data_IF_267339515823
#
_entry.id   IF_267339515823
#
_cell.length_a   1.000
_cell.length_b   1.000
_cell.length_c   1.000
_cell.angle_alpha   90.00
_cell.angle_beta   90.00
_cell.angle_gamma   90.00
#
_symmetry.space_group_name_H-M   'P 1'
#
loop_
_entity.id
_entity.type
_entity.pdbx_description
1 polymer ?
#
# COMPACT_ATOMS: atom_id res chain seq x y z
N UNK A 1 -8.03 -37.18 -14.07
CA UNK A 1 -7.44 -37.42 -12.95
C UNK A 1 -7.51 -36.25 -11.99
N UNK A 2 -8.80 -36.73 -11.09
CA UNK A 2 -8.60 -35.53 -9.74
C UNK A 2 -7.80 -36.02 -8.50
N UNK A 3 -6.76 -34.85 -8.69
CA UNK A 3 -6.03 -34.92 -7.18
C UNK A 3 -6.70 -35.17 -6.02
N UNK A 4 -6.17 -36.27 -5.20
CA UNK A 4 -6.73 -36.11 -3.87
C UNK A 4 -7.35 -34.59 -3.39
N UNK A 5 -8.37 -34.26 -1.92
CA UNK A 5 -7.97 -33.28 -1.24
C UNK A 5 -6.98 -33.17 -0.55
N UNK A 6 -6.33 -34.42 -0.05
CA UNK A 6 -5.45 -33.91 0.84
C UNK A 6 -4.06 -33.75 0.03
N UNK A 7 -3.82 -34.37 -1.26
CA UNK A 7 -2.59 -34.28 -2.06
C UNK A 7 -2.48 -32.50 -2.40
N UNK A 8 -3.80 -31.73 -2.90
CA UNK A 8 -4.35 -30.31 -2.65
C UNK A 8 -3.56 -29.22 -1.52
N UNK A 9 -3.89 -29.63 -0.52
CA UNK A 9 -4.00 -29.34 0.62
C UNK A 9 -2.22 -29.13 1.00
N UNK A 10 -1.93 -30.52 0.80
CA UNK A 10 -0.37 -30.27 0.91
C UNK A 10 0.49 -29.56 0.01
N UNK A 11 0.34 -29.51 -1.00
CA UNK A 11 0.68 -28.73 -2.36
C UNK A 11 0.30 -27.40 -2.06
N UNK A 12 -0.86 -26.97 -1.60
CA UNK A 12 -1.02 -25.59 -1.52
C UNK A 12 0.02 -25.05 -0.24
N UNK A 13 -0.08 -25.62 0.52
CA UNK A 13 0.35 -25.55 2.16
C UNK A 13 2.57 -25.15 1.71
N UNK A 14 2.91 -25.87 1.05
CA UNK A 14 4.19 -26.22 0.23
C UNK A 14 4.22 -24.58 -0.60
N UNK A 15 3.87 -24.59 -1.25
CA UNK A 15 3.66 -23.24 -1.98
C UNK A 15 3.28 -22.30 -1.24
N UNK A 16 2.35 -21.95 0.07
CA UNK A 16 2.63 -20.82 0.71
C UNK A 16 3.90 -20.81 1.18
N UNK A 17 4.50 -21.66 2.33
CA UNK A 17 5.71 -21.91 2.67
C UNK A 17 6.77 -20.94 1.86
N UNK A 18 6.64 -21.58 0.16
CA UNK A 18 7.84 -21.14 -0.35
C UNK A 18 7.63 -19.76 -0.77
N UNK A 19 6.33 -19.18 -0.73
CA UNK A 19 6.25 -17.80 -0.44
C UNK A 19 6.52 -16.90 0.53
N UNK A 20 6.59 -17.23 1.61
CA UNK A 20 7.06 -16.91 2.96
C UNK A 20 8.70 -16.69 3.16
N UNK A 21 9.16 -17.91 2.00
CA UNK A 21 10.90 -17.78 2.55
C UNK A 21 11.24 -16.69 1.54
N UNK A 22 10.53 -16.35 0.39
CA UNK A 22 10.72 -15.58 -0.75
C UNK A 22 10.74 -14.37 0.01
N UNK A 23 9.25 -14.11 0.59
CA UNK A 23 9.13 -12.72 1.26
C UNK A 23 9.57 -11.97 2.61
N UNK A 24 10.10 -13.41 2.90
CA UNK A 24 11.12 -12.89 4.46
C UNK A 24 12.23 -13.29 4.04
N UNK A 25 13.24 -13.45 2.80
CA UNK A 25 14.43 -13.51 2.34
C UNK A 25 15.19 -12.04 2.80
N UNK A 26 15.70 -11.96 3.42
CA UNK A 26 16.50 -10.41 3.45
C UNK A 26 17.68 -10.45 2.32
N UNK A 27 17.99 -11.37 2.11
CA UNK A 27 19.52 -11.43 1.19
C UNK A 27 18.36 -11.10 -0.61
N UNK A 28 17.52 -11.78 -0.44
CA UNK A 28 16.88 -11.90 -1.94
C UNK A 28 16.08 -10.17 -1.57
N UNK A 29 15.56 -10.00 -0.89
CA UNK A 29 15.27 -8.36 -0.88
C UNK A 29 15.98 -7.44 -1.10
N UNK A 30 17.26 -7.36 -0.47
CA UNK A 30 18.72 -6.87 -0.65
C UNK A 30 19.26 -6.78 -2.05
N UNK A 31 19.10 -7.72 -2.55
CA UNK A 31 19.64 -8.13 -3.96
C UNK A 31 18.38 -6.95 -4.83
N UNK A 32 17.37 -7.24 -4.69
CA UNK A 32 16.35 -6.89 -5.76
C UNK A 32 16.72 -5.39 -5.30
N UNK A 33 17.00 -5.08 -4.05
CA UNK A 33 16.71 -3.52 -3.83
C UNK A 33 17.98 -2.61 -4.19
N UNK A 34 19.07 -3.56 -4.17
CA UNK A 34 20.19 -3.12 -4.86
C UNK A 34 20.24 -2.80 -6.60
N UNK A 35 19.84 -4.23 -6.86
CA UNK A 35 18.99 -3.98 -8.74
C UNK A 35 18.57 -2.81 -9.09
N UNK A 36 16.89 -1.99 -8.02
CA UNK A 36 16.33 -1.61 -8.23
C UNK A 36 16.86 -0.37 -8.24
N UNK A 37 17.87 -0.15 -7.35
CA UNK A 37 18.63 1.21 -6.90
C UNK A 37 19.72 1.45 -7.92
N UNK A 38 20.50 0.90 -8.65
CA UNK A 38 21.79 0.99 -9.80
C UNK A 38 20.50 1.24 -11.49
N UNK A 39 19.48 -0.05 -11.22
CA UNK A 39 19.02 -0.35 -12.67
C UNK A 39 17.27 -0.09 -12.13
N UNK A 40 16.83 1.31 -11.88
CA UNK A 40 15.69 1.52 -11.85
C UNK A 40 14.79 1.36 -12.75
N UNK A 41 14.82 1.45 -14.20
CA UNK A 41 14.46 0.39 -15.54
C UNK A 41 13.68 -0.52 -15.24
N UNK A 42 14.36 -1.66 -14.61
CA UNK A 42 14.24 -2.90 -15.11
C UNK A 42 12.52 -3.07 -15.13
N UNK A 43 12.04 -2.94 -13.67
CA UNK A 43 10.52 -3.29 -13.37
C UNK A 43 9.82 -2.12 -13.75
N UNK A 44 9.75 -1.20 -14.04
CA UNK A 44 9.27 0.04 -14.48
C UNK A 44 8.58 -0.01 -15.80
N UNK A 45 9.86 -0.14 -16.54
CA UNK A 45 9.52 0.31 -17.61
C UNK A 45 10.31 -1.03 -19.02
N UNK A 46 10.39 -1.79 -18.52
CA UNK A 46 10.24 -3.36 -19.13
C UNK A 46 9.41 -3.66 -19.50
N UNK A 47 8.13 -3.71 -20.99
CA UNK A 47 6.94 -3.92 -21.26
C UNK A 47 7.00 -5.57 -21.24
N UNK A 48 8.24 -6.23 -21.55
CA UNK A 48 7.71 -7.91 -21.23
C UNK A 48 7.69 -7.84 -19.98
N UNK A 49 8.49 -7.87 -19.11
CA UNK A 49 7.58 -7.97 -17.66
C UNK A 49 6.57 -7.45 -17.08
N UNK A 50 6.42 -6.14 -17.57
CA UNK A 50 4.90 -5.39 -16.60
C UNK A 50 4.17 -6.28 -18.20
N UNK A 51 3.90 -7.08 -18.78
CA UNK A 51 3.11 -7.55 -19.49
C UNK A 51 2.70 -8.60 -19.07
N UNK A 52 3.94 -9.60 -18.06
CA UNK A 52 3.77 -10.90 -17.77
C UNK A 52 3.26 -10.62 -16.43
N UNK A 53 3.34 -9.89 -15.93
CA UNK A 53 3.05 -9.37 -14.14
C UNK A 53 1.65 -8.96 -14.74
N UNK A 54 0.73 -8.10 -15.50
CA UNK A 54 -0.37 -8.13 -15.78
C UNK A 54 -1.46 -9.33 -16.19
N UNK A 55 -0.69 -10.08 -16.91
CA UNK A 55 -1.42 -11.23 -17.73
C UNK A 55 -1.78 -12.13 -16.07
N UNK A 56 -0.42 -12.11 -15.43
CA UNK A 56 -0.68 -13.38 -14.21
C UNK A 56 -1.53 -12.79 -13.06
N UNK A 57 -1.28 -11.51 -12.71
CA UNK A 57 -2.09 -11.01 -12.07
C UNK A 57 -3.70 -10.88 -12.54
N UNK A 58 -4.28 -10.93 -13.70
CA UNK A 58 -5.55 -10.92 -13.74
C UNK A 58 -6.07 -12.31 -13.90
N UNK A 59 -4.95 -13.47 -14.17
CA UNK A 59 -5.34 -14.75 -13.66
C UNK A 59 -5.68 -14.89 -12.07
N UNK A 60 -4.88 -14.60 -11.12
CA UNK A 60 -4.78 -14.54 -10.21
C UNK A 60 -5.54 -13.91 -9.07
N UNK A 61 -5.43 -12.85 -8.92
CA UNK A 61 -6.15 -11.34 -8.60
C UNK A 61 -7.70 -11.59 -8.01
N UNK A 62 -8.42 -11.98 -7.04
CA UNK A 62 -9.94 -12.22 -6.79
C UNK A 62 -10.29 -11.14 -7.02
N UNK A 63 -11.70 -11.01 -7.44
CA UNK A 63 -12.42 -9.94 -7.76
C UNK A 63 -12.88 -9.42 -6.55
N UNK A 64 -12.82 -8.00 -6.34
CA UNK A 64 -13.30 -7.19 -5.22
C UNK A 64 -12.29 -6.95 -3.91
N UNK A 65 -10.78 -7.72 -4.47
CA UNK A 65 -9.87 -7.51 -3.42
C UNK A 65 -9.48 -5.89 -3.47
N UNK A 66 -9.57 -5.39 -2.24
CA UNK A 66 -9.17 -4.14 -1.58
C UNK A 66 -7.99 -4.49 -0.83
N UNK A 67 -6.84 -3.08 -0.66
CA UNK A 67 -5.55 -3.44 -0.14
C UNK A 67 -4.98 -2.23 0.61
N UNK A 68 -4.90 -2.37 1.64
CA UNK A 68 -4.02 -1.58 2.41
C UNK A 68 -2.64 -1.16 2.33
N UNK A 69 -1.58 -0.47 2.64
CA UNK A 69 -0.74 -0.12 2.56
C UNK A 69 0.26 0.39 3.45
N UNK A 70 1.18 0.33 4.68
CA UNK A 70 1.32 1.15 5.16
C UNK A 70 3.08 1.74 4.72
N UNK A 71 3.11 2.70 4.34
CA UNK A 71 4.40 3.60 3.80
C UNK A 71 5.65 3.62 4.26
N UNK A 72 6.07 2.53 5.08
CA UNK A 72 6.90 2.74 5.88
C UNK A 72 8.25 2.29 5.06
N UNK A 73 9.35 3.40 5.73
CA UNK A 73 11.12 2.63 5.17
C UNK A 73 11.38 4.25 4.24
N UNK A 74 10.84 5.17 4.10
CA UNK A 74 11.41 6.37 3.72
C UNK A 74 12.82 6.48 4.28
N UNK A 75 12.76 6.86 5.63
CA UNK A 75 14.04 7.51 6.00
C UNK A 75 15.37 6.31 6.31
N UNK A 76 15.00 4.97 6.12
CA UNK A 76 15.68 3.64 5.84
C UNK A 76 16.23 3.82 4.91
N UNK A 77 15.10 4.30 3.30
CA UNK A 77 15.85 4.18 2.63
C UNK A 77 16.61 5.52 1.79
N UNK A 78 16.73 6.73 2.40
CA UNK A 78 17.32 8.10 2.19
C UNK A 78 18.75 7.29 2.52
N UNK A 79 18.78 6.98 3.97
CA UNK A 79 20.31 6.72 4.49
C UNK A 79 20.82 5.56 3.80
N UNK A 80 20.33 4.50 3.24
CA UNK A 80 20.59 3.42 2.32
C UNK A 80 21.03 4.13 1.08
N UNK A 81 20.34 5.34 0.37
CA UNK A 81 20.76 5.54 -1.25
C UNK A 81 21.56 6.68 -0.77
N UNK A 82 22.08 7.20 0.47
CA UNK A 82 23.20 7.95 0.65
C UNK A 82 22.11 9.71 0.51
N UNK A 83 21.19 9.49 0.58
CA UNK A 83 20.22 10.91 0.30
C UNK A 83 19.73 11.51 1.96
N UNK A 84 19.03 12.75 1.08
CA UNK A 84 18.04 13.54 2.52
C UNK A 84 17.08 12.91 2.95
N UNK A 85 16.74 12.72 4.18
CA UNK A 85 15.28 12.51 4.58
C UNK A 85 13.91 12.72 3.53
N UNK A 86 13.98 14.42 3.33
CA UNK A 86 13.38 14.84 2.11
C UNK A 86 13.11 14.22 1.32
N UNK A 87 14.02 13.84 0.26
CA UNK A 87 14.41 13.48 -0.72
C UNK A 87 13.95 12.13 -0.87
N UNK A 88 14.08 11.03 0.73
CA UNK A 88 13.34 9.92 0.70
C UNK A 88 11.64 9.88 0.75
N UNK A 89 11.53 11.29 1.35
CA UNK A 89 9.83 11.01 1.41
C UNK A 89 9.76 11.33 0.59
N UNK A 90 10.20 12.15 -0.69
CA UNK A 90 9.62 12.92 -1.95
C UNK A 90 9.96 11.12 -3.32
N UNK A 91 10.58 10.65 -3.33
CA UNK A 91 11.20 9.53 -3.40
C UNK A 91 9.78 8.20 -3.07
N UNK A 92 9.28 8.16 -1.56
CA UNK A 92 8.23 7.89 -1.31
C UNK A 92 6.94 8.31 -1.93
N UNK A 93 6.61 9.41 -2.58
CA UNK A 93 5.44 9.54 -2.84
C UNK A 93 5.22 9.74 -4.24
N UNK A 94 6.64 9.23 -5.20
CA UNK A 94 6.48 9.39 -6.31
C UNK A 94 5.90 7.84 -6.19
N UNK A 95 6.67 6.95 -5.70
CA UNK A 95 6.61 5.62 -5.85
C UNK A 95 4.97 5.10 -5.29
N UNK A 96 3.96 6.25 -4.68
CA UNK A 96 3.27 5.88 -4.42
C UNK A 96 1.91 5.96 -5.60
N UNK A 97 2.65 6.45 -6.49
CA UNK A 97 1.76 6.84 -7.89
C UNK A 97 1.96 5.49 -9.12
N UNK A 98 3.35 5.02 -8.71
CA UNK A 98 3.67 3.95 -9.62
C UNK A 98 3.02 2.48 -9.16
N UNK A 99 2.51 2.15 -7.58
CA UNK A 99 1.68 1.75 -6.95
C UNK A 99 0.37 1.92 -7.45
N UNK A 100 -0.20 2.86 -7.28
CA UNK A 100 -1.58 2.95 -7.71
C UNK A 100 -2.24 2.52 -9.08
N UNK A 101 -0.76 2.89 -10.06
CA UNK A 101 -1.00 2.10 -11.53
C UNK A 101 -1.13 0.95 -11.27
N UNK A 102 -0.73 0.38 -10.77
CA UNK A 102 -0.55 -1.09 -10.47
C UNK A 102 -1.99 -1.97 -9.58
N UNK A 103 -2.06 -0.85 -8.61
CA UNK A 103 -3.77 -1.37 -7.95
C UNK A 103 -4.57 -0.96 -9.13
N UNK A 104 -4.96 -0.41 -9.81
CA UNK A 104 -5.67 0.24 -10.98
C UNK A 104 -5.74 -1.39 -12.12
N UNK A 105 -4.25 -1.44 -12.75
CA UNK A 105 -4.24 -2.98 -13.54
C UNK A 105 -4.90 -4.10 -13.02
N UNK A 106 -4.56 -4.29 -11.74
CA UNK A 106 -5.45 -5.69 -10.98
C UNK A 106 -6.90 -5.24 -10.52
N UNK A 107 -7.30 -4.27 -10.92
CA UNK A 107 -8.68 -3.99 -10.74
C UNK A 107 -8.86 -4.05 -9.07
N UNK A 108 -7.71 -3.45 -8.50
CA UNK A 108 -8.20 -3.34 -6.78
C UNK A 108 -9.86 -2.86 -6.79
N UNK A 109 -10.67 -3.14 -6.06
CA UNK A 109 -11.39 -2.43 -5.44
C UNK A 109 -11.00 -1.08 -5.14
N UNK A 110 -10.77 -1.07 -3.91
CA UNK A 110 -10.18 0.30 -3.21
C UNK A 110 -8.58 0.01 -2.43
N UNK A 111 -7.58 0.82 -2.48
CA UNK A 111 -6.54 0.84 -1.91
C UNK A 111 -6.31 2.06 -1.31
N UNK A 112 -5.74 1.28 0.04
CA UNK A 112 -5.17 2.49 1.19
C UNK A 112 -4.03 2.80 1.43
N UNK A 113 -3.54 3.68 1.81
CA UNK A 113 -2.36 4.52 2.42
C UNK A 113 -2.26 5.07 3.13
N UNK A 114 -1.37 4.79 4.15
CA UNK A 114 -1.14 4.73 5.77
C UNK A 114 0.09 6.07 5.14
N UNK A 115 -0.64 7.65 5.16
CA UNK A 115 0.75 8.38 4.59
C UNK A 115 1.50 8.96 6.33
N UNK A 116 0.31 9.56 7.27
CA UNK A 116 0.52 10.60 7.91
C UNK A 116 -0.10 9.62 9.65
N UNK A 117 0.70 9.21 10.85
CA UNK A 117 -0.37 9.00 11.66
C UNK A 117 -0.69 10.13 12.42
N UNK A 118 -1.26 10.44 13.66
CA UNK A 118 -1.20 11.18 14.55
C UNK A 118 0.06 10.76 15.67
N UNK A 119 1.10 10.41 15.91
CA UNK A 119 2.41 10.06 16.64
C UNK A 119 3.15 10.51 16.05
N UNK A 120 3.05 10.83 14.44
CA UNK A 120 3.78 11.25 13.28
C UNK A 120 4.00 12.74 13.85
N UNK A 121 3.41 13.43 14.22
CA UNK A 121 3.55 14.85 14.80
C UNK A 121 4.44 15.02 16.19
N UNK A 122 5.25 13.79 16.73
CA UNK A 122 5.91 14.19 17.99
C UNK A 122 7.70 13.78 17.05
N UNK A 123 7.46 14.00 16.02
CA UNK A 123 8.44 14.07 15.00
C UNK A 123 9.22 15.48 15.17
N UNK A 124 10.40 15.48 14.64
CA UNK A 124 11.19 17.11 14.56
C UNK A 124 10.65 18.25 13.95
N UNK A 125 10.46 19.19 14.29
CA UNK A 125 9.76 19.70 13.54
C UNK A 125 9.96 20.56 12.52
N UNK A 126 11.47 20.21 12.14
CA UNK A 126 12.05 20.23 10.82
C UNK A 126 11.27 18.93 10.10
N UNK A 127 11.33 17.69 9.90
CA UNK A 127 10.61 16.45 9.07
C UNK A 127 9.33 16.91 9.38
N UNK A 128 9.35 17.55 10.34
CA UNK A 128 6.82 17.70 9.72
C UNK A 128 6.98 18.75 8.84
N UNK A 129 7.58 19.78 8.84
CA UNK A 129 7.83 20.72 7.93
C UNK A 129 7.77 20.08 6.64
N UNK A 130 9.54 19.23 6.15
CA UNK A 130 9.21 18.60 5.22
C UNK A 130 8.32 18.28 4.60
N UNK A 131 7.13 16.99 5.65
CA UNK A 131 6.34 16.29 5.22
C UNK A 131 4.89 17.11 4.72
N UNK A 132 4.83 18.30 5.56
CA UNK A 132 3.97 19.09 4.98
C UNK A 132 3.77 19.75 4.33
N UNK A 133 4.98 19.92 3.57
CA UNK A 133 5.08 20.99 2.42
C UNK A 133 5.33 19.47 1.45
N UNK A 134 5.68 18.73 1.08
CA UNK A 134 5.60 17.37 0.36
C UNK A 134 3.98 17.05 -0.09
N UNK A 135 3.04 16.84 1.22
CA UNK A 135 1.52 16.90 1.07
C UNK A 135 1.20 17.43 0.63
N UNK A 136 1.54 19.25 0.61
CA UNK A 136 0.68 19.80 0.03
C UNK A 136 1.36 19.81 -1.17
N UNK A 137 2.30 19.59 -1.47
CA UNK A 137 2.58 19.32 -2.99
C UNK A 137 1.83 18.35 -3.74
N UNK A 138 1.65 17.36 -3.52
CA UNK A 138 1.12 16.41 -3.48
C UNK A 138 -0.51 16.45 -3.81
N UNK A 139 -1.19 17.19 -2.77
CA UNK A 139 -2.53 17.45 -3.14
C UNK A 139 -2.74 18.35 -4.19
N UNK A 140 -1.78 19.26 -4.27
CA UNK A 140 -2.08 20.52 -5.59
C UNK A 140 -1.78 19.94 -6.83
N UNK A 141 -0.79 18.84 -7.08
CA UNK A 141 -0.60 18.19 -7.94
C UNK A 141 -2.17 16.91 -8.52
N UNK A 142 -2.73 16.49 -7.01
CA UNK A 142 -3.72 15.37 -6.90
C UNK A 142 -5.09 16.50 -8.00
N UNK A 143 -5.06 17.72 -7.59
CA UNK A 143 -5.97 18.89 -8.02
C UNK A 143 -5.65 19.41 -9.62
N UNK A 144 -4.77 18.91 -10.32
CA UNK A 144 -4.10 19.39 -11.57
C UNK A 144 -4.28 17.96 -12.31
N UNK A 145 -5.87 18.24 -12.63
CA UNK A 145 -6.60 16.99 -13.56
C UNK A 145 -6.23 17.29 -14.81
N UNK A 146 -5.36 17.61 -15.28
CA UNK A 146 -4.32 17.44 -16.46
C UNK A 146 -2.97 16.08 -16.60
N UNK A 147 -2.46 15.88 -15.56
CA UNK A 147 -1.77 15.16 -15.43
C UNK A 147 -2.16 13.25 -15.06
N UNK A 148 -3.52 13.33 -13.86
CA UNK A 148 -4.12 12.42 -13.02
C UNK A 148 -5.48 12.20 -13.49
N UNK A 149 -5.91 12.81 -14.41
CA UNK A 149 -7.64 12.48 -14.82
C UNK A 149 -8.15 11.08 -14.20
N UNK A 150 -7.54 10.02 -14.30
CA UNK A 150 -8.34 8.81 -14.08
C UNK A 150 -7.99 8.68 -12.49
N UNK A 151 -7.46 8.72 -11.71
CA UNK A 151 -7.13 8.54 -10.61
C UNK A 151 -8.00 9.93 -9.67
N UNK A 152 -8.00 11.01 -10.14
CA UNK A 152 -8.76 11.82 -9.19
C UNK A 152 -10.13 12.10 -8.42
N UNK A 153 -11.05 11.22 -9.33
CA UNK A 153 -12.31 11.62 -9.53
C UNK A 153 -12.58 10.38 -8.30
N UNK A 154 -11.51 9.62 -7.36
CA UNK A 154 -12.28 8.62 -6.59
C UNK A 154 -11.09 8.30 -5.38
N UNK A 155 -10.19 9.48 -5.49
CA UNK A 155 -9.24 9.59 -3.83
C UNK A 155 -10.16 10.36 -2.74
N UNK A 156 -10.23 9.61 -1.60
CA UNK A 156 -10.37 10.10 -0.25
C UNK A 156 -9.46 10.44 0.51
N UNK A 157 -9.41 11.26 1.31
CA UNK A 157 -8.54 11.69 2.57
C UNK A 157 -9.29 11.26 3.93
N UNK A 158 -8.63 10.30 4.75
CA UNK A 158 -9.25 9.80 5.78
C UNK A 158 -8.55 9.90 7.14
N UNK A 159 -9.10 10.50 8.27
CA UNK A 159 -8.52 11.16 9.15
C UNK A 159 -8.74 11.78 9.78
N UNK A 160 -8.30 12.55 11.03
CA UNK A 160 -8.59 13.65 11.88
C UNK A 160 -8.06 14.89 11.13
N UNK A 161 -8.82 15.38 10.34
CA UNK A 161 -8.62 16.52 8.63
C UNK A 161 -8.50 18.02 9.95
N UNK A 162 -9.26 17.95 10.67
CA UNK A 162 -9.10 19.15 11.67
C UNK A 162 -7.97 19.46 12.08
N UNK A 163 -7.10 18.75 12.33
CA UNK A 163 -5.49 18.44 13.37
C UNK A 163 -4.41 18.59 12.09
N UNK A 164 -5.37 18.80 10.86
CA UNK A 164 -3.97 18.98 9.80
C UNK A 164 -3.30 20.62 9.76
N UNK A 165 -2.45 21.03 9.17
CA UNK A 165 -2.33 22.46 9.22
C UNK A 165 -2.97 23.12 8.37
N UNK A 166 -3.78 24.80 9.11
CA UNK A 166 -4.49 25.17 7.96
C UNK A 166 -4.57 25.62 6.67
N UNK A 167 -3.16 25.75 6.34
CA UNK A 167 -3.07 25.87 4.74
C UNK A 167 -3.02 24.71 3.87
N UNK A 168 -2.97 23.66 4.68
CA UNK A 168 -3.30 21.91 3.84
C UNK A 168 -4.83 22.02 3.64
N UNK A 169 -6.05 22.27 5.03
CA UNK A 169 -7.11 21.87 5.07
C UNK A 169 -8.11 22.31 3.62
N UNK A 170 -7.92 23.04 3.35
CA UNK A 170 -8.48 23.57 1.72
C UNK A 170 -8.74 22.62 0.66
N UNK A 171 -7.26 22.46 0.51
CA UNK A 171 -7.16 21.48 -0.44
C UNK A 171 -7.89 19.93 -0.74
N UNK A 172 -7.78 19.72 1.23
CA UNK A 172 -8.02 18.53 1.46
C UNK A 172 -9.68 18.43 1.21
N UNK A 173 -9.99 18.90 1.55
CA UNK A 173 -11.62 19.20 1.38
C UNK A 173 -11.84 19.28 0.37
N UNK A 174 -11.36 20.17 -0.89
CA UNK A 174 -11.81 20.50 -2.26
C UNK A 174 -11.71 19.05 -2.72
N UNK A 175 -10.81 18.33 -2.44
CA UNK A 175 -10.30 16.74 -2.92
C UNK A 175 -11.42 15.73 -2.13
N UNK A 176 -12.00 15.78 -1.04
CA UNK A 176 -13.24 14.79 -0.91
C UNK A 176 -13.98 15.00 -1.60
N UNK A 177 -14.58 16.70 -1.74
CA UNK A 177 -15.37 17.39 -2.51
C UNK A 177 -15.98 16.52 -4.16
N UNK A 178 -14.67 16.71 -4.57
CA UNK A 178 -14.78 16.80 -6.03
C UNK A 178 -14.61 15.24 -6.70
N UNK A 179 -14.59 13.98 -6.00
CA UNK A 179 -15.06 13.03 -6.27
C UNK A 179 -16.31 12.54 -6.69
N UNK A 180 -16.02 11.32 -7.43
CA UNK A 180 -17.60 10.32 -7.78
C UNK A 180 -18.07 9.62 -6.39
N UNK A 181 -19.06 9.00 -6.58
CA UNK A 181 -19.46 8.74 -5.50
C UNK A 181 -18.45 7.34 -5.22
N UNK A 182 -18.43 5.98 -6.28
CA UNK A 182 -17.08 5.72 -6.38
C UNK A 182 -16.30 5.88 -5.43
N UNK A 183 -15.80 6.08 -4.56
CA UNK A 183 -14.05 6.48 -3.88
C UNK A 183 -13.45 4.99 -3.90
N UNK A 184 -12.46 4.70 -4.56
CA UNK A 184 -11.47 3.57 -4.66
C UNK A 184 -10.09 3.42 -4.32
N UNK A 185 -9.80 5.04 -3.50
CA UNK A 185 -8.25 5.37 -3.11
C UNK A 185 -8.53 6.57 -2.09
N UNK A 186 -7.73 5.41 -0.77
CA UNK A 186 -8.02 5.91 0.71
C UNK A 186 -6.75 6.38 0.89
N UNK A 187 -6.57 7.92 1.33
CA UNK A 187 -4.88 8.38 2.08
C UNK A 187 -5.02 8.76 3.49
N UNK A 188 -4.71 7.92 4.45
CA UNK A 188 -5.08 7.99 5.67
C UNK A 188 -3.95 9.04 5.93
N UNK A 189 -4.43 10.41 6.37
CA UNK A 189 -3.70 11.63 7.57
C UNK A 189 -3.97 12.33 8.26
N UNK A 190 -3.36 12.10 9.59
CA UNK A 190 -3.31 12.35 11.03
C UNK A 190 -4.28 11.21 11.20
N UNK A 191 -3.91 10.67 10.80
CA UNK A 191 -4.99 9.11 11.63
C UNK A 191 -4.35 8.12 12.71
N UNK A 192 -5.23 7.73 13.59
CA UNK A 192 -5.09 6.64 14.40
C UNK A 192 -6.31 5.61 14.80
N UNK A 193 -6.08 4.17 15.21
CA UNK A 193 -7.45 2.97 14.81
C UNK A 193 -8.11 3.83 15.86
N UNK A 194 -7.90 4.91 16.83
CA UNK A 194 -9.32 5.36 17.65
C UNK A 194 -10.32 6.65 16.75
N UNK A 195 -9.61 6.76 15.65
CA UNK A 195 -10.66 7.34 14.70
C UNK A 195 -11.62 6.08 13.73
N UNK A 196 -11.45 4.99 13.44
CA UNK A 196 -11.62 4.20 12.92
C UNK A 196 -13.22 3.43 13.93
N UNK A 197 -12.58 3.55 15.41
CA UNK A 197 -13.47 3.13 16.24
C UNK A 197 -14.55 4.43 16.78
N UNK A 198 -14.05 5.76 16.64
CA UNK A 198 -14.56 6.76 16.85
C UNK A 198 -16.07 6.82 15.82
N UNK A 199 -15.71 6.76 14.68
CA UNK A 199 -16.93 6.66 13.67
C UNK A 199 -17.55 5.17 13.09
N UNK A 200 -17.63 4.53 14.25
CA UNK A 200 -18.36 3.01 14.08
C UNK A 200 -17.78 2.00 13.51
N UNK A 201 -16.19 2.23 12.94
CA UNK A 201 -15.70 0.89 12.44
C UNK A 201 -15.93 1.38 10.55
N UNK A 202 -16.65 2.51 10.13
CA UNK A 202 -17.04 3.11 9.15
C UNK A 202 -17.54 4.40 9.17
N UNK A 203 -16.72 5.45 9.17
CA UNK A 203 -16.83 6.79 8.68
C UNK A 203 -18.23 7.19 7.54
N UNK A 204 -19.06 5.90 7.00
CA UNK A 204 -19.27 5.85 5.66
C UNK A 204 -18.36 5.56 4.81
N UNK A 205 -17.41 5.89 5.10
CA UNK A 205 -16.12 6.53 4.13
C UNK A 205 -14.71 5.23 4.00
N UNK A 206 -14.68 4.93 5.50
CA UNK A 206 -13.34 3.87 5.18
C UNK A 206 -13.68 2.35 4.67
N UNK A 207 -13.28 1.86 3.56
CA UNK A 207 -13.75 0.49 2.91
C UNK A 207 -13.02 -0.52 4.06
N UNK A 208 -13.21 -1.56 3.93
CA UNK A 208 -13.32 -3.06 4.36
C UNK A 208 -11.47 -3.44 3.68
N UNK A 209 -10.47 -4.09 3.82
CA UNK A 209 -9.78 -4.21 3.57
C UNK A 209 -9.23 -6.03 3.60
N UNK A 210 -8.57 -6.93 2.82
CA UNK A 210 -8.91 -8.03 2.60
C UNK A 210 -7.42 -8.13 2.81
N UNK A 211 -6.39 -7.54 2.55
CA UNK A 211 -4.48 -7.56 2.86
C UNK A 211 -4.51 -5.79 3.30
N UNK A 212 -3.34 -6.12 4.54
CA UNK A 212 -2.43 -5.13 5.27
C UNK A 212 -1.11 -5.47 4.66
N UNK A 213 -0.75 -4.63 3.94
CA UNK A 213 0.81 -4.75 3.76
C UNK A 213 1.49 -3.78 4.07
N UNK A 214 2.65 -4.22 4.48
CA UNK A 214 3.62 -3.07 5.87
C UNK A 214 5.12 -3.48 5.15
N UNK A 215 5.66 -2.83 4.23
CA UNK A 215 7.09 -2.53 4.04
C UNK A 215 7.95 -1.82 5.28
N UNK A 216 9.19 -2.05 4.91
CA UNK A 216 10.04 -1.47 5.95
C UNK A 216 10.78 -2.76 7.22
N UNK A 217 10.33 -3.83 6.70
CA UNK A 217 10.77 -4.74 7.95
C UNK A 217 10.06 -4.69 9.55
N UNK A 218 9.21 -3.93 9.75
CA UNK A 218 9.00 -3.45 11.18
C UNK A 218 7.37 -4.60 11.03
N UNK A 219 7.61 -5.60 12.31
CA UNK A 219 6.24 -6.34 12.26
C UNK A 219 5.05 -5.63 13.65
N UNK A 220 4.67 -4.98 13.07
CA UNK A 220 3.58 -4.07 13.53
C UNK A 220 2.37 -3.29 12.84
N UNK A 221 1.21 -3.16 13.36
CA UNK A 221 0.57 -1.98 12.82
C UNK A 221 0.67 -0.75 12.56
N UNK A 222 1.33 -0.61 13.86
CA UNK A 222 1.69 1.69 14.54
C UNK A 222 0.41 2.03 14.14
N UNK A 223 -0.86 1.60 15.02
CA UNK A 223 -1.82 2.24 15.10
C UNK A 223 -2.66 2.44 13.56
N UNK A 224 -2.59 1.56 13.39
CA UNK A 224 -3.46 1.87 11.83
C UNK A 224 -4.74 0.51 11.56
N UNK A 225 -5.72 1.15 11.21
CA UNK A 225 -6.53 -0.11 11.17
C UNK A 225 -7.06 -1.30 11.75
N UNK A 226 -7.06 -0.92 12.98
CA UNK A 226 -6.89 -2.16 14.09
C UNK A 226 -7.33 -3.15 14.01
N UNK A 227 -9.07 -2.30 14.11
CA UNK A 227 -10.67 -3.37 14.00
C UNK A 227 -10.55 -3.63 12.36
N UNK A 228 -10.70 -2.95 11.58
CA UNK A 228 -10.25 -3.87 10.25
C UNK A 228 -9.50 -5.12 10.13
N UNK A 229 -8.09 -4.90 10.56
CA UNK A 229 -7.29 -5.81 11.12
C UNK A 229 -7.44 -6.84 11.71
N UNK A 230 -8.69 -6.90 12.45
CA UNK A 230 -9.46 -8.47 12.86
C UNK A 230 -10.51 -9.11 12.28
N UNK A 231 -10.84 -8.34 10.89
CA UNK A 231 -12.43 -8.61 10.32
C UNK A 231 -11.43 -9.55 9.06
N UNK A 232 -10.85 -10.53 9.41
CA UNK A 232 -10.33 -11.90 8.18
C UNK A 232 -9.35 -11.15 7.76
N UNK A 233 -8.81 -9.74 7.53
CA UNK A 233 -7.83 -9.21 6.90
C UNK A 233 -5.94 -10.19 7.23
N UNK A 234 -6.15 -10.52 5.86
CA UNK A 234 -4.07 -11.05 5.72
C UNK A 234 -3.17 -9.58 6.16
N UNK A 235 -2.72 -10.10 6.64
CA UNK A 235 -1.27 -9.10 7.21
C UNK A 235 0.39 -9.67 6.49
N UNK A 236 0.74 -8.55 5.71
CA UNK A 236 1.98 -8.72 5.22
C UNK A 236 3.14 -8.11 5.27
N UNK A 237 4.17 -8.72 6.29
CA UNK A 237 4.90 -7.52 6.89
C UNK A 237 6.28 -8.19 5.98
N UNK A 238 6.68 -7.26 4.87
CA UNK A 238 8.15 -7.50 4.04
C UNK A 238 9.22 -6.53 4.73
N UNK A 239 10.39 -6.85 3.93
CA UNK A 239 11.80 -6.47 4.50
C UNK A 239 11.95 -5.27 3.83
N UNK A 240 11.18 -5.31 2.26
CA UNK A 240 11.89 -4.03 1.54
C UNK A 240 11.16 -2.78 1.83
N UNK A 241 12.29 -2.12 1.50
CA UNK A 241 12.06 -0.44 1.87
C UNK A 241 10.48 -0.30 0.91
N UNK A 242 9.60 1.01 1.56
CA UNK A 242 8.31 1.44 0.74
C UNK A 242 8.99 1.80 -0.99
N UNK A 243 9.90 2.81 -1.27
CA UNK A 243 10.04 2.96 -2.24
C UNK A 243 10.96 2.10 -3.22
N UNK A 244 11.39 0.85 -2.80
CA UNK A 244 11.97 -0.15 -3.32
C UNK A 244 10.67 -1.62 -3.67
N UNK A 245 9.40 -1.31 -2.77
CA UNK A 245 8.21 -2.22 -2.93
C UNK A 245 7.85 -2.57 -4.87
N UNK A 246 7.78 -3.37 -4.77
CA UNK A 246 7.11 -3.85 -6.36
C UNK A 246 6.35 -4.63 -6.47
N UNK A 247 5.57 -4.12 -8.01
CA UNK A 247 4.28 -5.40 -8.79
C UNK A 247 4.91 -6.84 -7.94
N UNK A 248 5.73 -7.09 -8.27
CA UNK A 248 5.95 -8.43 -7.49
C UNK A 248 5.72 -8.71 -6.11
N UNK A 249 6.33 -8.23 -5.29
CA UNK A 249 5.71 -8.46 -3.75
C UNK A 249 4.78 -8.48 -3.87
N UNK A 250 4.02 -7.37 -4.03
CA UNK A 250 2.42 -7.13 -4.34
C UNK A 250 1.85 -8.41 -4.68
N UNK A 251 2.49 -9.03 -5.91
CA UNK A 251 1.40 -10.05 -6.43
C UNK A 251 1.76 -11.44 -5.48
N UNK A 252 3.07 -11.58 -5.26
CA UNK A 252 3.50 -12.67 -4.24
C UNK A 252 2.58 -12.22 -2.87
N UNK A 253 2.30 -11.60 -2.37
CA UNK A 253 1.17 -11.40 -0.98
C UNK A 253 0.08 -11.70 -1.94
N UNK A 254 -0.47 -11.18 -3.26
CA UNK A 254 -2.09 -11.55 -3.24
C UNK A 254 -1.87 -13.37 -3.76
N UNK A 255 -1.20 -13.46 -4.29
CA UNK A 255 -0.80 -15.08 -4.77
C UNK A 255 -0.88 -16.01 -3.21
N UNK A 256 -0.51 -15.51 -1.99
CA UNK A 256 -0.68 -16.33 -0.53
C UNK A 256 -2.24 -15.90 -0.05
N UNK A 257 -2.63 -14.63 -0.15
CA UNK A 257 -4.20 -14.31 0.49
C UNK A 257 -4.52 -15.61 -0.78
N UNK A 258 -4.73 -15.41 -2.00
CA UNK A 258 -5.59 -16.63 -2.58
C UNK A 258 -5.51 -18.05 -1.86
N UNK A 259 -4.06 -18.63 -1.72
CA UNK A 259 -4.04 -19.64 -1.74
C UNK A 259 -4.79 -19.82 -0.14
N UNK A 260 -4.92 -19.11 0.84
CA UNK A 260 -5.03 -18.77 2.28
C UNK A 260 -6.15 -19.22 2.19
N UNK A 261 -7.21 -18.35 1.67
CA UNK A 261 -8.75 -17.96 1.37
C UNK A 261 -9.10 -19.68 0.79
N UNK A 262 -8.28 -20.58 -0.36
CA UNK A 262 -8.35 -21.74 -0.36
C UNK A 262 -8.48 -22.79 0.29
N UNK A 263 -7.07 -22.79 1.67
CA UNK A 263 -7.31 -23.50 2.48
C UNK A 263 -9.01 -23.34 3.36
N UNK A 264 -8.83 -22.39 4.05
CA UNK A 264 -10.50 -21.98 4.60
C UNK A 264 -11.51 -22.60 4.28
N UNK A 265 -11.48 -22.19 2.78
CA UNK A 265 -12.86 -22.58 1.74
C UNK A 265 -12.94 -24.26 2.64
N UNK A 266 -12.26 -25.33 2.43
CA UNK A 266 -12.26 -26.72 2.80
C UNK A 266 -12.58 -26.75 3.73
N UNK A 267 -12.52 -26.08 4.95
CA UNK A 267 -12.67 -26.37 6.37
C UNK A 267 -14.19 -26.32 6.83
N UNK A 268 -15.07 -25.83 5.92
CA UNK A 268 -16.77 -25.45 5.77
C UNK A 268 -16.99 -26.81 5.33
#
# INVERSE_FOLDING_TARGET
>A
MKLSSTYRRHFTVFAINRIDDLLASCVLNRLYEMVCVYIPFVFFFSPTVNYLIKKVSRLVVPKGLSIAIIMDGNRRYARYAGISRKQGHILGYSHMHAVLEYMDIIKCKAAGFFAFGKKNYNRSKEEISDIMEILENAFKDLDDRNKHKNLLGKVSIVGDLDSMPKHIQPHVQKLNRTGTDKKSCFIFMSYSSLDEYVNEGTDGHTPEFDIIIRPGGEKRLSDFLLCNSSKNTMLAFLSTKWPLLTPVHILLVIIKYTLELSLDSTCQ
#
